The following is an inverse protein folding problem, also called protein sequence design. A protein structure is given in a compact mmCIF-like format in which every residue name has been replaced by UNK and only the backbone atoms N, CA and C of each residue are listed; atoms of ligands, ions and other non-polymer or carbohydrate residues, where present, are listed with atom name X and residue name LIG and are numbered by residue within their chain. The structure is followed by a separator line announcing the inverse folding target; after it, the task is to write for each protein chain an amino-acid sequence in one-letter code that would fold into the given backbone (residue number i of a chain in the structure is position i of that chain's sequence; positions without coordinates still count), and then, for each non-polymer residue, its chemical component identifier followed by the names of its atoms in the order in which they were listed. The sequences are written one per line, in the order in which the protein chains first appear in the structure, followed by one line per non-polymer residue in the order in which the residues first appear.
data_IF_114652495162
#
_entry.id   IF_114652495162
#
_cell.length_a   1.000
_cell.length_b   1.000
_cell.length_c   1.000
_cell.angle_alpha   90.00
_cell.angle_beta   90.00
_cell.angle_gamma   90.00
#
_symmetry.space_group_name_H-M   'P 1'
#
loop_
_entity.id
_entity.type
_entity.pdbx_description
1 polymer ?
#
# COMPACT_ATOMS: atom_id res chain seq x y z
N UNK A 1 -35.92 49.08 60.32
CA UNK A 1 -35.55 49.03 58.46
C UNK A 1 -34.15 49.41 58.08
N UNK A 2 -33.68 48.06 57.97
CA UNK A 2 -32.20 47.96 57.40
C UNK A 2 -32.43 47.59 56.00
N UNK A 3 -31.75 47.99 55.11
CA UNK A 3 -31.43 47.83 53.47
C UNK A 3 -30.09 47.69 53.47
N UNK A 4 -30.09 45.86 53.24
CA UNK A 4 -28.75 45.69 52.81
C UNK A 4 -28.75 45.70 51.48
N UNK A 5 -27.50 46.32 50.61
CA UNK A 5 -27.30 46.42 49.56
C UNK A 5 -26.31 45.83 49.00
N UNK A 6 -26.63 43.93 48.27
CA UNK A 6 -25.87 43.45 48.05
C UNK A 6 -25.24 43.84 46.75
N UNK A 7 -23.49 44.31 46.92
CA UNK A 7 -22.53 44.76 45.99
C UNK A 7 -22.52 43.46 44.93
N UNK A 8 -23.16 42.89 43.82
CA UNK A 8 -23.10 42.15 43.07
C UNK A 8 -21.23 42.72 42.36
N UNK A 9 -20.76 41.85 42.81
CA UNK A 9 -19.14 42.23 41.77
C UNK A 9 -19.24 40.87 41.22
N UNK A 10 -19.61 41.69 39.89
CA UNK A 10 -19.50 41.55 38.70
C UNK A 10 -17.72 40.93 38.22
N UNK A 11 -17.27 39.81 38.39
CA UNK A 11 -16.34 39.13 37.70
C UNK A 11 -16.04 39.17 36.68
N UNK A 12 -15.79 40.01 35.74
CA UNK A 12 -15.66 39.95 33.98
C UNK A 12 -14.14 39.47 34.03
N UNK A 13 -14.41 37.68 33.72
CA UNK A 13 -13.33 37.34 33.02
C UNK A 13 -12.69 37.82 31.70
N UNK A 14 -11.65 38.74 31.97
CA UNK A 14 -10.88 39.20 31.07
C UNK A 14 -10.43 37.94 30.44
N UNK A 15 -11.36 37.75 28.93
CA UNK A 15 -11.33 36.80 27.91
C UNK A 15 -9.03 37.68 27.13
N UNK A 16 -8.62 36.67 27.63
CA UNK A 16 -7.52 37.27 26.83
C UNK A 16 -7.48 36.42 25.14
N UNK A 17 -7.90 37.35 24.31
CA UNK A 17 -7.64 37.23 22.95
C UNK A 17 -6.07 36.24 22.67
N UNK A 18 -6.01 35.75 21.69
CA UNK A 18 -5.03 35.55 21.11
C UNK A 18 -4.31 36.50 20.01
N UNK A 19 -2.69 36.79 20.70
CA UNK A 19 -2.01 37.60 19.33
C UNK A 19 -1.91 37.28 18.39
N UNK A 20 -1.88 38.23 17.42
CA UNK A 20 -1.93 37.71 16.07
C UNK A 20 -0.19 37.02 15.33
N UNK A 21 1.04 37.65 16.74
CA UNK A 21 1.59 36.89 16.82
C UNK A 21 2.24 35.49 16.80
N UNK A 22 1.31 35.20 17.90
CA UNK A 22 1.31 33.99 18.41
C UNK A 22 0.88 33.03 17.03
N UNK A 23 -0.19 33.38 16.69
CA UNK A 23 -1.07 32.83 15.21
C UNK A 23 0.09 32.80 14.54
N UNK A 24 1.18 33.52 14.14
CA UNK A 24 1.87 33.84 13.13
C UNK A 24 3.00 32.91 13.22
N UNK A 25 3.23 32.87 14.47
CA UNK A 25 4.42 31.80 15.04
C UNK A 25 4.14 30.27 14.94
N UNK A 26 2.70 29.79 15.43
CA UNK A 26 2.36 28.53 15.38
C UNK A 26 2.32 28.09 14.05
N UNK A 27 1.74 28.59 12.94
CA UNK A 27 1.50 28.92 11.53
C UNK A 27 3.25 28.56 11.41
N UNK A 28 4.00 29.45 11.26
CA UNK A 28 5.70 29.26 11.14
C UNK A 28 6.00 27.68 11.65
N UNK A 29 5.74 27.41 12.58
CA UNK A 29 6.48 25.91 13.47
C UNK A 29 5.92 24.77 12.16
N UNK A 30 4.38 25.10 12.28
CA UNK A 30 3.53 24.20 11.49
C UNK A 30 4.26 23.64 10.03
N UNK A 31 4.58 25.13 9.43
CA UNK A 31 4.98 24.78 7.80
C UNK A 31 6.58 24.48 8.07
N UNK A 32 7.66 24.59 8.70
CA UNK A 32 8.59 23.51 9.25
C UNK A 32 8.93 21.95 9.43
N UNK A 33 7.55 21.97 10.35
CA UNK A 33 7.48 20.37 10.43
C UNK A 33 6.96 20.23 9.25
N UNK A 34 5.87 20.20 8.64
CA UNK A 34 5.74 20.00 7.62
C UNK A 34 6.23 19.73 6.02
N UNK A 35 7.40 20.69 5.91
CA UNK A 35 8.22 20.99 4.77
C UNK A 35 9.20 19.24 5.22
N UNK A 36 9.55 19.10 6.18
CA UNK A 36 10.36 17.92 6.39
C UNK A 36 9.56 16.68 6.25
N UNK A 37 8.44 16.60 7.30
CA UNK A 37 7.77 15.23 6.91
C UNK A 37 6.77 14.75 5.91
N UNK A 38 6.16 15.39 5.13
CA UNK A 38 5.28 15.12 4.05
C UNK A 38 6.39 14.20 2.95
N UNK A 39 8.04 14.89 2.54
CA UNK A 39 8.89 13.87 1.89
C UNK A 39 8.90 12.63 2.38
N UNK A 40 9.13 12.49 3.91
CA UNK A 40 9.04 11.53 4.07
C UNK A 40 8.29 10.30 4.61
N UNK A 41 6.98 11.01 4.54
CA UNK A 41 5.67 10.17 4.49
C UNK A 41 5.83 9.59 3.29
N UNK A 42 6.11 10.23 1.83
CA UNK A 42 5.72 9.28 0.44
C UNK A 42 6.67 8.44 0.33
N UNK A 43 7.76 8.30 0.91
CA UNK A 43 8.85 7.44 0.67
C UNK A 43 8.44 5.93 1.66
N UNK A 44 8.03 6.35 3.07
CA UNK A 44 7.65 5.48 3.73
C UNK A 44 6.14 4.24 3.17
N UNK A 45 5.43 5.07 2.35
CA UNK A 45 4.49 4.90 1.80
C UNK A 45 5.09 3.94 0.75
N UNK A 46 6.08 4.41 -0.20
CA UNK A 46 6.02 3.42 -0.71
C UNK A 46 7.39 2.34 -0.68
N UNK A 47 7.64 2.43 0.27
CA UNK A 47 8.51 1.28 0.86
C UNK A 47 7.45 0.31 0.92
N UNK A 48 6.31 0.46 1.48
CA UNK A 48 4.98 -0.30 2.51
C UNK A 48 4.59 -0.85 1.24
N UNK A 49 4.20 -0.02 0.14
CA UNK A 49 3.78 -0.85 -1.07
C UNK A 49 4.46 -1.84 -1.71
N UNK A 50 5.80 -1.57 -2.02
CA UNK A 50 6.88 -2.66 -2.04
C UNK A 50 6.82 -4.13 -1.39
N UNK A 51 6.95 -3.64 -0.39
CA UNK A 51 6.93 -4.39 1.08
C UNK A 51 5.10 -5.56 0.68
N UNK A 52 4.22 -5.07 0.34
CA UNK A 52 3.16 -5.58 0.23
C UNK A 52 2.67 -6.63 -1.49
N UNK A 53 3.54 -5.45 -2.08
CA UNK A 53 4.04 -6.47 -3.73
C UNK A 53 4.94 -7.64 -3.27
N UNK A 54 5.57 -7.83 -2.40
CA UNK A 54 6.63 -9.10 -1.89
C UNK A 54 5.87 -9.66 -1.45
N UNK A 55 4.51 -9.31 -0.36
CA UNK A 55 3.83 -10.69 0.35
C UNK A 55 3.13 -11.10 -0.33
N UNK A 56 2.31 -10.23 -1.55
CA UNK A 56 1.56 -10.58 -2.31
C UNK A 56 2.20 -11.96 -3.59
N UNK A 57 3.49 -12.03 -3.86
CA UNK A 57 4.27 -12.48 -5.19
C UNK A 57 4.34 -13.98 -3.92
N UNK A 58 4.83 -14.11 -2.33
CA UNK A 58 5.01 -14.72 -1.58
C UNK A 58 3.27 -15.97 -1.88
N UNK A 59 2.15 -14.68 -1.71
CA UNK A 59 0.91 -15.64 -1.60
C UNK A 59 0.18 -16.07 -2.97
N UNK A 60 1.10 -16.05 -4.22
CA UNK A 60 0.72 -16.23 -5.60
C UNK A 60 2.02 -17.40 -5.47
N UNK A 61 2.73 -17.46 -4.87
CA UNK A 61 3.50 -18.16 -4.47
C UNK A 61 3.50 -20.04 -4.06
N UNK A 62 2.40 -19.33 -2.74
CA UNK A 62 1.76 -20.31 -1.75
C UNK A 62 0.31 -20.74 -2.55
N UNK A 63 -0.01 -20.16 -3.22
CA UNK A 63 -1.07 -20.76 -4.21
C UNK A 63 -0.74 -21.21 -5.23
N UNK A 64 0.06 -20.98 -6.30
CA UNK A 64 0.51 -22.04 -7.13
C UNK A 64 0.78 -23.28 -6.50
N UNK A 65 1.55 -23.52 -5.22
CA UNK A 65 2.08 -24.91 -4.83
C UNK A 65 1.07 -26.01 -4.31
N UNK A 66 -0.13 -24.79 -3.49
CA UNK A 66 -1.14 -25.84 -3.32
C UNK A 66 -2.54 -26.00 -4.26
N UNK A 67 -2.18 -25.82 -5.60
CA UNK A 67 -2.95 -25.54 -6.71
C UNK A 67 -1.86 -27.00 -7.45
N UNK A 68 -0.86 -27.21 -7.81
CA UNK A 68 0.08 -27.85 -8.29
C UNK A 68 0.11 -29.45 -7.17
N UNK A 69 -0.48 -29.11 -5.87
CA UNK A 69 -0.46 -30.63 -5.04
C UNK A 69 -1.50 -31.53 -5.64
N UNK A 70 -2.69 -30.35 -6.05
CA UNK A 70 -4.07 -31.10 -6.34
C UNK A 70 -4.16 -31.21 -8.12
N UNK A 71 -3.27 -30.60 -9.17
CA UNK A 71 -3.47 -30.53 -10.43
C UNK A 71 -2.26 -30.72 -10.92
N UNK A 72 -1.34 -31.43 -10.48
CA UNK A 72 0.26 -31.48 -11.19
C UNK A 72 0.57 -30.67 -12.02
N UNK A 73 -0.04 -29.25 -12.17
CA UNK A 73 0.83 -28.31 -12.88
C UNK A 73 0.47 -26.74 -11.87
N UNK A 74 1.12 -26.27 -11.99
CA UNK A 74 0.46 -24.77 -11.98
C UNK A 74 -0.60 -23.88 -12.57
N UNK A 75 -0.88 -23.29 -12.37
CA UNK A 75 -2.13 -22.06 -12.66
C UNK A 75 -1.77 -21.25 -13.61
N UNK A 76 -2.74 -20.68 -14.39
CA UNK A 76 -2.96 -19.49 -14.78
C UNK A 76 -3.45 -18.89 -13.70
N UNK A 77 -3.12 -17.19 -14.09
CA UNK A 77 -3.61 -16.58 -12.82
C UNK A 77 -5.16 -16.06 -12.60
N UNK A 78 -6.32 -16.81 -13.79
CA UNK A 78 -7.12 -16.84 -13.80
C UNK A 78 -7.62 -17.89 -12.86
N UNK A 79 -7.47 -19.02 -13.14
CA UNK A 79 -7.66 -20.68 -12.34
C UNK A 79 -7.15 -19.92 -11.12
N UNK A 80 -5.83 -19.33 -10.68
CA UNK A 80 -5.70 -18.98 -9.55
C UNK A 80 -6.43 -18.44 -8.83
N UNK A 81 -6.79 -17.33 -9.52
CA UNK A 81 -7.91 -16.17 -8.85
C UNK A 81 -9.05 -17.30 -8.54
N UNK A 82 -9.83 -17.79 -9.28
CA UNK A 82 -11.14 -18.88 -8.98
C UNK A 82 -10.82 -19.51 -7.36
N UNK A 83 -9.69 -20.63 -7.57
CA UNK A 83 -9.40 -21.41 -6.48
C UNK A 83 -9.09 -21.01 -5.69
N UNK A 84 -8.11 -19.64 -5.32
CA UNK A 84 -8.18 -18.47 -3.77
C UNK A 84 -9.04 -17.66 -3.80
N UNK A 85 -9.75 -17.29 -4.38
CA UNK A 85 -10.95 -16.03 -4.60
C UNK A 85 -9.94 -15.00 -4.56
N UNK A 86 -10.58 -13.85 -4.32
CA UNK A 86 -10.37 -12.25 -4.23
C UNK A 86 -8.78 -11.62 -3.34
N UNK A 87 -8.30 -12.91 -2.83
CA UNK A 87 -7.33 -12.41 -1.75
C UNK A 87 -6.25 -12.35 -2.63
N UNK A 88 -5.76 -12.57 -3.74
CA UNK A 88 -4.50 -12.35 -4.68
C UNK A 88 -4.59 -11.29 -5.29
N UNK A 89 -6.02 -10.56 -5.29
CA UNK A 89 -6.18 -9.53 -6.00
C UNK A 89 -7.18 -9.29 -6.99
N UNK A 90 -7.48 -7.90 -7.56
CA UNK A 90 -8.59 -8.33 -8.42
C UNK A 90 -8.33 -8.94 -10.28
N UNK A 91 -8.66 -10.18 -10.66
CA UNK A 91 -8.62 -9.87 -12.11
C UNK A 91 -8.93 -9.47 -12.75
N UNK A 92 -8.18 -8.65 -13.49
CA UNK A 92 -8.45 -8.28 -14.96
C UNK A 92 -7.60 -8.65 -16.51
N UNK A 93 -8.26 -9.07 -17.35
CA UNK A 93 -7.71 -9.53 -18.29
C UNK A 93 -6.61 -10.81 -18.09
N UNK A 94 -6.51 -11.48 -17.52
CA UNK A 94 -5.25 -12.08 -16.82
C UNK A 94 -4.22 -11.75 -16.36
N UNK A 95 -4.65 -10.37 -15.70
CA UNK A 95 -3.75 -9.88 -14.98
C UNK A 95 -4.32 -9.89 -13.46
N UNK A 96 -3.95 -9.73 -12.37
CA UNK A 96 -4.33 -9.50 -10.88
C UNK A 96 -3.68 -7.98 -10.46
N UNK A 97 -4.12 -7.09 -9.91
CA UNK A 97 -3.71 -5.85 -9.84
C UNK A 97 -4.20 -5.73 -8.12
N UNK A 98 -3.24 -5.44 -7.17
CA UNK A 98 -3.79 -4.99 -6.02
C UNK A 98 -2.62 -4.10 -5.37
N UNK A 99 -3.05 -2.87 -4.81
CA UNK A 99 -2.10 -1.68 -4.09
C UNK A 99 -1.42 -1.42 -5.38
N UNK A 100 -1.54 -0.63 -6.00
CA UNK A 100 -1.36 0.02 -7.64
C UNK A 100 -0.08 -1.42 -8.23
N UNK A 101 0.22 -2.36 -8.09
CA UNK A 101 1.13 -2.98 -8.98
C UNK A 101 0.26 -4.21 -9.51
N UNK A 102 0.36 -4.14 -10.69
CA UNK A 102 -0.17 -5.38 -11.45
C UNK A 102 1.12 -6.21 -11.72
N UNK A 103 0.53 -7.83 -11.45
CA UNK A 103 0.70 -8.72 -11.57
C UNK A 103 0.26 -9.80 -12.43
N UNK A 104 1.69 -10.35 -13.29
CA UNK A 104 1.41 -10.67 -14.71
C UNK A 104 2.46 -11.89 -14.74
N UNK A 105 1.71 -13.28 -15.38
CA UNK A 105 2.24 -14.17 -15.61
C UNK A 105 3.41 -13.87 -16.96
N UNK A 106 4.39 -14.77 -16.71
CA UNK A 106 5.39 -14.47 -18.13
C UNK A 106 5.65 -16.04 -18.61
N UNK A 107 5.54 -16.44 -19.72
CA UNK A 107 4.61 -15.84 -20.57
C UNK A 107 3.31 -15.22 -20.10
N UNK A 108 2.68 -14.42 -20.73
CA UNK A 108 1.39 -13.54 -20.74
C UNK A 108 0.19 -15.06 -20.49
N UNK A 109 0.29 -15.40 -21.32
CA UNK A 109 -0.67 -16.99 -21.45
C UNK A 109 0.10 -18.16 -21.98
N UNK A 110 0.65 -18.65 -20.46
CA UNK A 110 1.57 -19.85 -20.55
C UNK A 110 0.77 -21.10 -21.14
N UNK A 111 2.05 -21.82 -21.99
CA UNK A 111 1.15 -23.31 -22.30
C UNK A 111 0.72 -24.26 -20.64
N UNK A 112 -0.33 -25.07 -21.02
CA UNK A 112 0.12 -26.14 -20.40
C UNK A 112 0.91 -27.00 -19.91
N UNK A 113 2.37 -27.41 -20.90
CA UNK A 113 3.58 -27.98 -21.01
C UNK A 113 4.01 -27.02 -20.60
N UNK A 114 4.43 -25.62 -19.89
CA UNK A 114 4.75 -25.15 -19.40
C UNK A 114 4.67 -25.24 -18.11
N UNK A 115 3.53 -24.93 -17.93
CA UNK A 115 2.87 -24.79 -16.47
C UNK A 115 3.49 -26.24 -15.70
N UNK A 116 3.31 -27.71 -16.24
CA UNK A 116 3.42 -28.93 -15.79
C UNK A 116 5.03 -28.52 -15.15
N UNK A 117 5.63 -27.95 -15.63
CA UNK A 117 7.25 -27.54 -15.27
C UNK A 117 7.63 -25.93 -14.43
N UNK A 118 7.33 -24.86 -14.94
CA UNK A 118 7.53 -23.98 -13.77
C UNK A 118 6.21 -22.81 -14.32
N UNK A 119 6.23 -21.86 -13.21
CA UNK A 119 5.76 -20.66 -13.78
C UNK A 119 6.81 -19.22 -12.97
N UNK A 120 6.09 -18.06 -13.79
CA UNK A 120 7.00 -17.12 -13.60
C UNK A 120 5.88 -16.08 -13.40
N UNK A 121 5.59 -15.04 -12.11
CA UNK A 121 4.95 -13.66 -12.44
C UNK A 121 5.80 -12.65 -11.81
N UNK A 122 5.53 -11.67 -12.32
CA UNK A 122 6.08 -9.93 -12.24
C UNK A 122 5.16 -9.47 -11.62
N UNK A 123 5.79 -9.12 -10.79
CA UNK A 123 4.33 -7.60 -10.09
C UNK A 123 5.44 -6.52 -10.62
N UNK A 124 4.71 -5.12 -11.39
CA UNK A 124 5.16 -4.22 -11.80
C UNK A 124 4.24 -2.59 -11.76
N UNK A 125 4.93 -2.37 -11.17
CA UNK A 125 4.96 -0.47 -10.89
C UNK A 125 5.38 0.47 -11.49
N UNK A 126 4.74 1.34 -11.79
CA UNK A 126 4.85 2.38 -12.58
C UNK A 126 4.17 3.69 -11.34
N UNK A 127 5.14 4.70 -11.25
CA UNK A 127 5.02 5.72 -10.43
C UNK A 127 5.84 6.71 -11.00
N UNK A 128 5.67 8.07 -11.03
CA UNK A 128 6.48 9.47 -11.70
C UNK A 128 7.76 8.90 -12.65
N UNK A 129 7.23 8.00 -13.43
CA UNK A 129 7.66 7.58 -14.28
C UNK A 129 9.16 6.67 -14.47
N UNK A 130 9.33 6.08 -12.87
CA UNK A 130 10.01 4.77 -12.32
C UNK A 130 9.14 3.74 -12.26
N UNK A 131 9.63 2.69 -12.96
CA UNK A 131 9.26 1.27 -13.07
C UNK A 131 9.84 0.36 -11.59
N UNK A 132 9.17 -0.06 -11.21
CA UNK A 132 9.60 -1.38 -9.52
C UNK A 132 8.70 -2.12 -10.75
N UNK A 133 10.11 -3.35 -10.59
CA UNK A 133 9.46 -5.13 -10.93
C UNK A 133 10.15 -5.32 -9.71
N UNK A 134 9.68 -6.67 -9.65
CA UNK A 134 9.76 -8.09 -8.67
C UNK A 134 9.44 -9.42 -9.07
N UNK A 135 10.12 -10.04 -9.76
CA UNK A 135 9.77 -11.28 -10.07
C UNK A 135 10.44 -12.76 -9.00
N UNK A 136 9.09 -13.48 -8.87
CA UNK A 136 9.03 -14.57 -8.59
C UNK A 136 8.52 -16.20 -9.65
N UNK A 137 9.58 -17.16 -9.07
CA UNK A 137 9.19 -18.32 -9.82
C UNK A 137 9.02 -19.76 -8.96
N UNK A 138 8.65 -20.52 -9.72
CA UNK A 138 8.51 -21.90 -9.15
C UNK A 138 9.55 -22.17 -7.63
N UNK A 139 10.80 -21.51 -7.61
CA UNK A 139 12.11 -21.93 -6.36
C UNK A 139 11.60 -21.02 -4.88
N UNK A 140 10.94 -19.79 -5.29
CA UNK A 140 9.61 -19.18 -4.45
C UNK A 140 11.13 -18.10 -4.05
N UNK A 141 12.09 -17.97 -5.01
CA UNK A 141 13.23 -16.74 -5.11
C UNK A 141 12.20 -15.33 -5.61
N UNK A 142 12.38 -13.86 -5.01
CA UNK A 142 11.98 -12.70 -5.29
C UNK A 142 13.06 -12.16 -5.41
N UNK A 143 12.93 -11.68 -6.51
CA UNK A 143 14.25 -10.69 -7.45
C UNK A 143 13.76 -9.20 -7.69
N UNK A 144 14.13 -8.57 -7.40
CA UNK A 144 13.86 -6.84 -8.04
C UNK A 144 14.74 -6.68 -9.46
N UNK A 145 13.86 -6.86 -10.36
CA UNK A 145 14.50 -6.44 -11.16
C UNK A 145 14.75 -4.30 -11.48
N UNK A 146 15.79 -4.17 -11.39
CA UNK A 146 16.32 -2.68 -11.35
C UNK A 146 16.15 -2.54 -12.76
N UNK A 147 15.55 -0.59 -13.24
CA UNK A 147 15.20 -0.51 -14.46
C UNK A 147 16.48 -0.13 -14.90
#
# INVERSE_FOLDING_TARGET
MHNQNSVNHDQSRRQRGFSLIELLVVVACIGVIAAIGVPKMNRALDEARQSSAIHNLRGIFSAQHTYYLQYKRFARLDELSAFHGSQLGALTSNTLIKNQYTFQAVPASPSDTQLERAFTVTATRVHSGITTQFITDQDGAISQTLP
#
